data_IF_500245119531
#
_entry.id   IF_500245119531
#
_cell.length_a   1.000
_cell.length_b   1.000
_cell.length_c   1.000
_cell.angle_alpha   90.00
_cell.angle_beta   90.00
_cell.angle_gamma   90.00
#
_symmetry.space_group_name_H-M   'P 1'
#
loop_
_entity.id
_entity.type
_entity.pdbx_description
1 polymer ?
#
# COMPACT_ATOMS: atom_id res chain seq x y z
N UNK A 1 -16.54 -6.63 -3.18
CA UNK A 1 -14.84 -6.38 -3.80
C UNK A 1 -14.58 -7.73 -4.82
N UNK A 2 -13.71 -7.76 -5.81
CA UNK A 2 -13.39 -9.45 -6.95
C UNK A 2 -13.08 -10.40 -5.87
N UNK A 3 -12.98 -11.81 -6.40
CA UNK A 3 -12.70 -12.91 -5.44
C UNK A 3 -11.30 -12.82 -5.17
N UNK A 4 -10.25 -11.86 -6.29
CA UNK A 4 -8.99 -11.61 -6.28
C UNK A 4 -8.73 -10.88 -4.99
N UNK A 5 -9.66 -9.87 -5.28
CA UNK A 5 -9.19 -8.85 -4.04
C UNK A 5 -9.39 -9.44 -2.52
N UNK A 6 -10.49 -9.96 -2.29
CA UNK A 6 -10.71 -10.70 -1.39
C UNK A 6 -9.41 -12.27 -0.50
N UNK A 7 -8.91 -12.86 -1.47
CA UNK A 7 -8.12 -13.92 -1.62
C UNK A 7 -6.60 -12.89 -1.43
N UNK A 8 -6.47 -11.71 -1.58
CA UNK A 8 -4.96 -10.91 -1.30
C UNK A 8 -5.42 -10.44 0.62
N UNK A 9 -6.00 -9.73 0.25
CA UNK A 9 -6.65 -9.23 1.54
C UNK A 9 -6.32 -10.13 2.47
N UNK A 10 -6.82 -11.37 2.23
CA UNK A 10 -6.81 -12.53 3.81
C UNK A 10 -5.15 -12.81 3.77
N UNK A 11 -4.42 -12.71 2.56
CA UNK A 11 -3.50 -13.42 3.01
C UNK A 11 -2.55 -11.68 3.34
N UNK A 12 -2.62 -10.73 3.55
CA UNK A 12 -2.11 -9.89 4.07
C UNK A 12 -2.81 -9.25 5.79
N UNK A 13 -3.69 -9.45 5.51
CA UNK A 13 -4.58 -9.71 7.22
C UNK A 13 -3.94 -10.61 7.95
N UNK A 14 -2.86 -12.22 7.31
CA UNK A 14 -2.26 -12.82 8.16
C UNK A 14 -0.53 -12.75 8.46
N UNK A 15 -0.17 -11.26 8.09
CA UNK A 15 1.28 -11.19 8.18
C UNK A 15 1.62 -9.98 9.53
N UNK A 16 2.34 -10.78 10.41
CA UNK A 16 2.41 -10.46 12.09
C UNK A 16 2.94 -8.97 11.95
N UNK A 17 3.76 -8.69 11.10
CA UNK A 17 4.59 -7.77 11.08
C UNK A 17 3.94 -6.72 10.24
N UNK A 18 3.19 -6.78 9.41
CA UNK A 18 2.25 -5.70 8.36
C UNK A 18 1.29 -5.16 9.32
N UNK A 19 1.50 -3.95 9.27
CA UNK A 19 0.28 -2.97 9.73
C UNK A 19 -0.42 -2.54 9.55
N UNK A 20 -0.52 -2.30 8.07
CA UNK A 20 -1.76 -1.93 7.42
C UNK A 20 -1.78 -2.41 5.66
N UNK A 21 -2.18 -2.24 5.03
CA UNK A 21 -1.87 -2.38 3.00
C UNK A 21 -3.42 -1.92 2.40
N UNK A 22 -3.08 -1.47 1.25
CA UNK A 22 -4.22 -0.26 0.53
C UNK A 22 -3.47 -1.01 -0.93
N UNK A 23 -4.86 -0.99 -1.58
CA UNK A 23 -4.65 -1.52 -2.88
C UNK A 23 -4.82 0.20 -3.63
N UNK A 24 -4.25 0.52 -4.45
CA UNK A 24 -3.80 1.49 -5.09
C UNK A 24 -4.16 0.99 -7.02
N UNK A 25 -3.74 2.26 -7.45
CA UNK A 25 -3.49 2.28 -9.25
C UNK A 25 -4.81 1.83 -9.50
N UNK A 26 -5.27 1.23 -10.74
CA UNK A 26 -6.02 1.28 -11.65
C UNK A 26 -7.46 0.53 -11.58
N UNK A 27 -7.06 -0.50 -10.35
CA UNK A 27 -7.85 -1.69 -9.57
C UNK A 27 -8.09 -0.94 -8.71
N UNK A 28 -7.64 0.14 -7.86
CA UNK A 28 -8.56 0.48 -6.73
C UNK A 28 -9.77 1.60 -7.39
N UNK A 29 -9.15 2.13 -8.48
CA UNK A 29 -10.16 3.34 -9.24
C UNK A 29 -11.30 2.71 -10.41
N UNK A 30 -11.00 1.03 -10.48
CA UNK A 30 -11.67 1.18 -11.07
C UNK A 30 -11.80 1.62 -12.45
N UNK A 31 -10.65 1.64 -12.92
CA UNK A 31 -10.07 1.52 -14.61
C UNK A 31 -9.17 0.19 -15.33
N UNK A 32 -9.06 -0.68 -14.15
CA UNK A 32 -8.63 -1.94 -14.87
C UNK A 32 -9.11 -2.78 -15.18
N UNK A 33 -8.34 -3.83 -16.33
CA UNK A 33 -8.37 -4.58 -17.19
C UNK A 33 -7.67 -5.84 -16.61
N UNK A 34 -7.90 -6.86 -17.45
CA UNK A 34 -7.30 -8.51 -17.17
C UNK A 34 -5.85 -8.26 -17.11
N UNK A 35 -5.47 -7.47 -17.74
CA UNK A 35 -3.29 -7.27 -17.64
C UNK A 35 -3.47 -6.48 -16.83
N UNK A 36 -4.00 -5.42 -16.15
CA UNK A 36 -3.69 -4.65 -15.44
C UNK A 36 -2.56 -4.89 -13.91
N UNK A 37 -1.87 -4.08 -13.28
CA UNK A 37 -1.12 -4.82 -12.41
C UNK A 37 -1.86 -4.71 -11.12
N UNK A 38 -1.10 -5.46 -10.06
CA UNK A 38 -2.01 -5.11 -9.01
C UNK A 38 -0.78 -4.51 -8.11
N UNK A 39 -1.22 -3.19 -7.58
CA UNK A 39 -0.51 -2.37 -7.05
C UNK A 39 -0.98 -2.22 -5.29
N UNK A 40 -0.02 -2.40 -4.72
CA UNK A 40 -0.69 -2.78 -3.45
C UNK A 40 0.68 -1.70 -2.55
N UNK A 41 -0.45 -0.48 -1.80
CA UNK A 41 0.96 -0.10 -0.90
C UNK A 41 0.96 -0.61 0.65
N UNK A 42 2.02 -0.47 0.84
CA UNK A 42 2.06 -1.92 2.32
C UNK A 42 2.83 -1.10 3.12
N UNK A 43 2.74 -0.91 4.60
CA UNK A 43 4.06 -0.17 5.54
C UNK A 43 4.23 -1.64 6.81
N UNK A 44 5.11 -2.03 6.75
CA UNK A 44 5.72 -2.99 7.83
C UNK A 44 6.14 -2.23 8.98
N UNK A 45 6.00 -3.00 10.43
CA UNK A 45 6.60 -2.32 11.47
C UNK A 45 7.79 -1.97 11.60
N UNK A 46 7.86 -0.66 12.19
CA UNK A 46 9.38 0.07 12.60
C UNK A 46 10.52 -1.20 13.21
N UNK A 47 10.04 -2.09 13.16
CA UNK A 47 11.14 -2.94 14.30
C UNK A 47 11.75 -3.82 13.24
N UNK A 48 11.78 -4.17 11.94
CA UNK A 48 12.17 -4.61 11.04
C UNK A 48 12.95 -3.65 10.56
N UNK A 49 14.03 -4.30 10.43
CA UNK A 49 15.37 -3.28 9.47
C UNK A 49 14.96 -3.57 7.93
N UNK A 50 15.74 -2.78 7.33
CA UNK A 50 15.54 -2.84 5.79
C UNK A 50 15.54 -4.22 5.37
N UNK A 51 16.97 -5.45 5.66
CA UNK A 51 17.03 -6.33 5.03
C UNK A 51 15.61 -7.02 5.53
N UNK A 52 15.31 -7.46 6.81
CA UNK A 52 13.87 -7.84 6.99
C UNK A 52 12.78 -7.25 6.35
N UNK A 53 12.79 -6.08 5.66
CA UNK A 53 11.67 -5.85 5.04
C UNK A 53 11.62 -6.13 3.54
N UNK A 54 12.52 -6.03 2.96
CA UNK A 54 12.78 -7.08 1.76
C UNK A 54 12.57 -8.32 1.52
N UNK A 55 13.21 -9.35 2.51
CA UNK A 55 12.96 -10.67 2.64
C UNK A 55 11.36 -10.62 2.88
N UNK A 56 10.71 -10.04 3.49
CA UNK A 56 9.19 -10.23 4.01
C UNK A 56 8.64 -9.92 2.76
N UNK A 57 8.74 -8.77 1.89
CA UNK A 57 8.02 -7.89 1.06
C UNK A 57 7.98 -9.40 -0.33
N UNK A 58 9.01 -10.11 -0.01
CA UNK A 58 9.85 -10.82 -1.33
C UNK A 58 8.68 -11.96 -1.40
N UNK A 59 8.87 -12.65 0.34
CA UNK A 59 8.13 -14.15 0.52
C UNK A 59 6.48 -13.42 0.55
N UNK A 60 5.67 -12.28 1.20
CA UNK A 60 4.53 -12.38 0.95
C UNK A 60 4.46 -11.93 -0.83
N UNK A 61 5.08 -11.44 -1.96
CA UNK A 61 4.31 -11.61 -3.07
C UNK A 61 4.39 -12.86 -3.46
N UNK A 62 5.40 -13.67 -3.38
CA UNK A 62 5.36 -15.28 -3.92
C UNK A 62 3.82 -16.00 -3.37
N UNK A 63 3.60 -15.25 -1.94
CA UNK A 63 2.40 -16.06 -1.35
C UNK A 63 0.94 -15.33 -2.26
N UNK A 64 1.01 -13.65 -2.40
CA UNK A 64 -0.32 -13.28 -2.65
C UNK A 64 -0.26 -13.99 -4.73
N UNK A 65 0.85 -14.33 -5.13
CA UNK A 65 1.10 -14.27 -6.52
C UNK A 65 0.55 -16.01 -6.63
N UNK A 66 0.70 -16.58 -5.38
CA UNK A 66 0.34 -18.34 -5.70
C UNK A 66 -1.28 -18.44 -5.05
N UNK A 67 -1.51 -17.49 -3.85
CA UNK A 67 -3.13 -17.49 -3.37
C UNK A 67 -3.41 -17.35 -4.53
N UNK A 68 -3.40 -16.57 -5.03
CA UNK A 68 -4.61 -15.58 -6.25
C UNK A 68 -4.15 -15.96 -7.62
N UNK A 69 -3.25 -16.84 -7.84
CA UNK A 69 -3.26 -17.91 -9.60
C UNK A 69 -2.73 -16.69 -10.39
N UNK A 70 -2.10 -15.65 -9.88
CA UNK A 70 -1.17 -14.33 -10.49
C UNK A 70 -0.22 -15.00 -10.96
N UNK A 71 0.40 -13.93 -11.51
CA UNK A 71 2.22 -13.91 -12.35
C UNK A 71 2.66 -12.92 -10.79
N UNK A 72 3.84 -13.53 -10.10
CA UNK A 72 4.32 -12.36 -9.41
C UNK A 72 4.99 -11.51 -9.49
N UNK A 73 4.61 -11.55 -11.22
CA UNK A 73 5.58 -10.19 -12.29
C UNK A 73 4.19 -8.89 -11.84
N UNK A 74 3.69 -9.39 -11.97
CA UNK A 74 1.78 -8.48 -12.26
C UNK A 74 1.63 -8.08 -10.78
N UNK A 75 2.63 -8.40 -9.20
CA UNK A 75 2.44 -7.82 -8.37
C UNK A 75 3.36 -6.98 -7.96
N UNK A 76 2.53 -5.34 -7.78
CA UNK A 76 3.55 -4.58 -7.69
C UNK A 76 3.69 -4.21 -5.68
N UNK A 77 4.54 -4.03 -5.10
CA UNK A 77 4.20 -3.94 -3.44
C UNK A 77 5.09 -2.91 -3.42
N UNK A 78 4.58 -1.58 -2.93
CA UNK A 78 4.57 -0.42 -2.80
C UNK A 78 5.19 0.15 -0.73
N UNK A 79 6.44 0.08 -0.59
CA UNK A 79 6.77 0.16 0.87
C UNK A 79 6.15 1.79 1.43
N UNK A 80 5.47 2.10 1.75
CA UNK A 80 5.10 3.62 2.32
C UNK A 80 6.46 4.27 2.91
N UNK A 81 6.55 3.82 3.87
CA UNK A 81 7.79 4.62 4.11
C UNK A 81 8.95 5.26 3.54
N UNK A 82 9.43 4.51 2.46
CA UNK A 82 9.97 4.63 1.59
C UNK A 82 9.56 5.36 0.04
N UNK A 83 8.01 5.59 0.28
CA UNK A 83 7.11 7.02 -0.87
C UNK A 83 7.38 8.02 -0.48
N UNK A 84 7.42 8.54 -1.93
CA UNK A 84 7.08 10.10 -2.00
C UNK A 84 5.39 10.86 -1.50
N UNK A 85 5.76 11.83 -1.29
CA UNK A 85 4.46 12.57 -0.93
C UNK A 85 3.12 12.29 -2.09
N UNK A 86 3.67 12.67 -3.52
CA UNK A 86 3.08 12.33 -4.35
C UNK A 86 2.17 11.04 -4.28
N UNK A 87 2.74 9.75 -3.74
CA UNK A 87 2.58 8.33 -3.89
C UNK A 87 1.47 8.59 -2.73
N UNK A 88 2.06 8.58 -1.13
CA UNK A 88 1.50 8.73 -0.38
C UNK A 88 0.20 9.77 -0.30
N UNK A 89 0.13 10.41 -0.84
CA UNK A 89 -1.17 11.08 -1.24
C UNK A 89 -2.10 10.53 -2.18
N UNK A 90 -1.98 9.83 -2.96
CA UNK A 90 -2.48 9.06 -4.30
C UNK A 90 -3.05 7.80 -3.36
N UNK A 91 -2.64 7.14 -2.40
CA UNK A 91 -3.10 6.11 -1.60
C UNK A 91 -3.96 6.58 -0.81
N UNK A 92 -4.45 7.74 0.24
CA UNK A 92 -5.01 8.61 0.98
C UNK A 92 -6.02 8.74 0.20
N UNK A 93 -6.09 9.38 -0.56
CA UNK A 93 -7.46 9.29 -1.27
C UNK A 93 -7.96 8.60 -2.12
N UNK A 94 -7.00 7.32 -2.88
CA UNK A 94 -7.46 6.79 -3.58
C UNK A 94 -7.62 5.47 -3.59
N UNK A 95 -6.97 5.11 -2.37
CA UNK A 95 -6.57 3.81 -2.52
C UNK A 95 -7.60 2.99 -1.24
N UNK A 96 -7.76 2.30 -1.34
CA UNK A 96 -8.84 0.98 -0.79
C UNK A 96 -8.28 -0.14 0.16
N UNK A 97 -8.14 0.46 0.89
CA UNK A 97 -8.30 -0.46 2.68
C UNK A 97 -8.03 -1.75 2.55
N UNK A 98 -7.10 -2.87 2.39
CA UNK A 98 -7.14 -4.03 2.01
C UNK A 98 -7.20 -4.49 3.36
N UNK A 99 -6.35 -4.14 4.59
CA UNK A 99 -6.30 -4.32 6.09
C UNK A 99 -5.45 -3.97 7.11
N UNK A 100 -6.10 -3.62 8.06
CA UNK A 100 -4.97 -2.93 9.21
C UNK A 100 -4.99 -3.58 10.55
N UNK A 101 -3.81 -4.17 10.37
CA UNK A 101 -3.64 -4.79 11.88
C UNK A 101 -3.57 -3.76 12.88
N UNK A 102 -2.62 -2.96 12.55
CA UNK A 102 -2.44 -1.77 13.75
C UNK A 102 -3.35 -0.52 12.74
N UNK A 103 -4.60 -0.16 13.33
CA UNK A 103 -5.27 1.08 12.85
C UNK A 103 -4.37 2.58 13.40
N UNK A 104 -3.91 2.37 14.25
CA UNK A 104 -3.28 3.42 15.25
C UNK A 104 -2.65 3.81 13.91
N UNK A 105 -1.45 2.85 13.33
CA UNK A 105 -0.36 3.11 12.51
C UNK A 105 -0.92 3.83 10.67
N UNK A 106 -2.28 3.46 10.77
CA UNK A 106 -2.89 4.19 9.40
C UNK A 106 -3.42 5.35 9.54
N UNK A 107 -4.14 5.01 11.01
CA UNK A 107 -4.57 6.53 11.61
C UNK A 107 -3.27 8.01 10.84
N UNK A 108 -2.20 7.51 12.06
CA UNK A 108 -0.91 8.39 11.92
C UNK A 108 -0.62 8.37 10.31
N UNK A 109 -0.57 7.76 9.54
CA UNK A 109 0.10 7.41 8.40
C UNK A 109 -0.88 8.79 7.11
N UNK A 110 -2.51 8.70 7.67
CA UNK A 110 -3.18 9.71 6.84
C UNK A 110 -3.10 11.12 7.41
N UNK A 111 -2.70 11.22 8.44
CA UNK A 111 -2.63 12.16 9.38
C UNK A 111 -1.62 12.80 9.16
N UNK A 112 -0.36 12.15 8.93
CA UNK A 112 1.12 12.57 8.77
C UNK A 112 1.25 13.45 6.87
N UNK A 113 0.36 12.45 6.04
CA UNK A 113 0.05 12.83 4.31
C UNK A 113 -0.45 14.00 4.41
N UNK A 114 -2.04 14.03 5.05
CA UNK A 114 -2.71 15.37 5.16
C UNK A 114 -2.02 16.60 5.09
N UNK A 115 -1.07 16.20 6.57
CA UNK A 115 -0.36 17.88 6.65
C UNK A 115 0.87 18.13 5.77
N UNK A 116 1.30 16.90 5.75
CA UNK A 116 2.57 17.78 4.46
C UNK A 116 1.97 18.30 3.31
N UNK A 117 0.88 17.53 2.65
CA UNK A 117 0.09 17.97 1.74
C UNK A 117 -0.70 19.47 1.80
N UNK A 118 -1.11 20.13 3.13
CA UNK A 118 -1.67 21.45 3.58
C UNK A 118 -0.41 22.03 3.43
N UNK A 119 0.86 21.64 3.78
CA UNK A 119 1.90 22.19 3.89
C UNK A 119 2.57 22.50 2.62
N UNK A 120 2.39 21.71 1.88
CA UNK A 120 2.83 21.80 0.39
C UNK A 120 2.29 23.17 -0.55
N UNK A 121 0.97 22.74 -0.28
CA UNK A 121 0.00 23.53 -0.80
C UNK A 121 0.28 25.08 -0.31
N UNK A 122 0.40 25.24 1.01
CA UNK A 122 0.83 26.79 1.72
C UNK A 122 1.92 27.17 1.30
N UNK A 123 3.09 26.30 1.23
CA UNK A 123 4.22 26.83 0.50
C UNK A 123 4.14 27.38 -1.40
N UNK A 124 3.31 26.50 -2.03
CA UNK A 124 2.75 26.88 -3.41
C UNK A 124 2.37 28.30 -3.44
N UNK A 125 1.35 28.39 -2.54
CA UNK A 125 0.64 29.78 -1.95
C UNK A 125 1.34 30.96 -2.25
N UNK A 126 2.67 30.88 -1.19
CA UNK A 126 3.11 31.91 -0.34
C UNK A 126 4.69 31.92 -0.87
N UNK A 127 5.22 31.30 -2.31
CA UNK A 127 6.37 31.52 -2.79
C UNK A 127 6.88 32.56 -3.63
N UNK A 128 7.80 33.34 -3.23
CA UNK A 128 8.05 34.81 -3.62
C UNK A 128 8.03 34.35 -5.54
#
# INVERSE_FOLDING_TARGET
MSLHTDTLAKILAAQPELQFAVLVGSRATGTANAQSDWDIALQWSPKLDWLEVLSKTETLRSALAEAAQIAPSAIDLIELRRANLAMRASVAEEGVLLTEQDPLAWMRFLQRTWRELEDFYWEKQHAA
#
